data_IF_299826151313
#
_entry.id   IF_299826151313
#
_cell.length_a   1.000
_cell.length_b   1.000
_cell.length_c   1.000
_cell.angle_alpha   90.00
_cell.angle_beta   90.00
_cell.angle_gamma   90.00
#
_symmetry.space_group_name_H-M   'P 1'
#
loop_
_entity.id
_entity.type
_entity.pdbx_description
1 polymer ?
#
# COMPACT_ATOMS: atom_id res chain seq x y z
N UNK A 1 54.95 51.91 -7.43
CA UNK A 1 53.92 51.72 -6.92
C UNK A 1 53.24 50.38 -7.15
N UNK A 2 53.74 49.22 -6.66
CA UNK A 2 53.90 48.96 -5.50
C UNK A 2 52.51 49.46 -4.66
N UNK A 3 51.35 48.29 -4.27
CA UNK A 3 51.09 47.10 -3.47
C UNK A 3 49.76 47.15 -3.17
N UNK A 4 49.18 45.41 -3.59
CA UNK A 4 48.97 44.83 -2.42
C UNK A 4 48.07 43.53 -3.12
N UNK A 5 49.18 42.38 -3.47
CA UNK A 5 48.80 41.31 -3.09
C UNK A 5 48.29 41.06 -1.69
N UNK A 6 47.61 39.85 -1.56
CA UNK A 6 47.43 39.07 -0.82
C UNK A 6 47.21 39.35 0.97
N UNK A 7 46.57 39.79 1.50
CA UNK A 7 46.06 40.00 3.01
C UNK A 7 45.85 38.30 2.73
N UNK A 8 46.17 38.04 4.02
CA UNK A 8 45.73 36.14 4.94
C UNK A 8 44.88 36.23 5.13
N UNK A 9 43.89 35.67 4.61
CA UNK A 9 42.14 34.79 4.92
C UNK A 9 42.32 34.48 6.44
N UNK A 10 42.05 35.36 7.23
CA UNK A 10 41.69 35.33 8.97
C UNK A 10 40.85 33.72 8.79
N UNK A 11 41.55 32.59 9.21
CA UNK A 11 40.93 31.32 9.25
C UNK A 11 40.12 30.74 10.48
N UNK A 12 38.90 31.26 10.12
CA UNK A 12 37.91 30.94 10.89
C UNK A 12 36.28 31.82 10.68
N UNK A 13 36.35 32.83 9.53
CA UNK A 13 35.20 33.44 8.89
C UNK A 13 34.33 32.34 7.99
N UNK A 14 33.12 31.77 8.42
CA UNK A 14 32.38 31.34 7.70
C UNK A 14 32.24 32.55 6.35
N UNK A 15 32.52 31.56 5.04
CA UNK A 15 32.37 32.41 4.00
C UNK A 15 31.11 32.78 3.19
N UNK A 16 31.40 34.09 3.56
CA UNK A 16 30.01 35.35 3.30
C UNK A 16 29.42 34.48 2.08
N UNK A 17 28.25 33.94 1.62
CA UNK A 17 27.43 33.70 0.72
C UNK A 17 28.00 34.61 -0.53
N UNK A 18 27.44 34.58 -1.60
CA UNK A 18 27.84 35.47 -2.88
C UNK A 18 26.95 36.28 -3.05
N UNK A 19 25.72 35.79 -2.36
CA UNK A 19 24.50 37.06 -2.06
C UNK A 19 24.66 37.80 -1.44
N UNK A 20 25.32 37.60 0.06
CA UNK A 20 25.64 37.98 0.94
C UNK A 20 26.69 39.19 0.61
N UNK A 21 27.66 38.59 -0.11
CA UNK A 21 28.90 40.15 -0.62
C UNK A 21 28.27 41.04 -1.38
N UNK A 22 27.36 40.04 -2.56
CA UNK A 22 26.68 41.44 -4.06
C UNK A 22 26.04 42.50 -2.94
N UNK A 23 24.96 41.68 -1.83
CA UNK A 23 23.90 43.06 -1.00
C UNK A 23 24.80 43.78 -0.08
N UNK A 24 26.36 43.17 0.56
CA UNK A 24 27.00 43.96 1.31
C UNK A 24 27.53 45.04 0.15
N UNK A 25 28.10 44.91 -1.27
CA UNK A 25 28.60 45.84 -1.79
C UNK A 25 27.24 46.99 -2.31
N UNK A 26 26.49 46.18 -2.55
CA UNK A 26 24.88 46.97 -2.79
C UNK A 26 24.35 48.65 -1.95
N UNK A 27 24.44 47.51 -0.43
CA UNK A 27 24.12 48.50 0.24
C UNK A 27 25.01 49.59 0.47
N UNK A 28 26.78 49.29 0.39
CA UNK A 28 27.62 50.58 0.50
C UNK A 28 27.43 51.58 -0.98
N UNK A 29 27.00 50.71 -1.62
CA UNK A 29 27.29 51.68 -3.17
C UNK A 29 26.25 52.24 -3.80
N UNK A 30 24.91 51.76 -3.01
CA UNK A 30 23.89 52.31 -4.00
C UNK A 30 22.69 51.47 -2.88
N UNK A 31 22.44 51.82 -1.45
CA UNK A 31 21.52 51.50 -0.97
C UNK A 31 20.04 51.14 -1.49
N UNK A 32 19.69 52.31 -2.38
CA UNK A 32 17.80 51.25 -2.66
C UNK A 32 18.17 50.69 -4.00
N UNK A 33 19.74 50.09 -4.11
CA UNK A 33 19.34 48.95 -5.38
C UNK A 33 18.64 48.23 -4.81
N UNK A 34 17.65 47.95 -6.21
CA UNK A 34 16.81 46.33 -6.17
C UNK A 34 17.95 45.34 -7.27
N UNK A 35 18.56 45.71 -7.07
CA UNK A 35 19.77 44.45 -8.19
C UNK A 35 19.26 43.13 -7.89
N UNK A 36 19.21 42.40 -6.25
CA UNK A 36 18.98 41.20 -6.11
C UNK A 36 17.87 40.97 -6.04
N UNK A 37 17.02 41.47 -5.54
CA UNK A 37 15.34 41.64 -5.52
C UNK A 37 14.78 41.50 -7.14
N UNK A 38 15.29 41.99 -8.02
CA UNK A 38 15.26 42.12 -9.67
C UNK A 38 15.52 40.53 -10.44
N UNK A 39 16.66 40.02 -10.03
CA UNK A 39 17.47 38.44 -10.05
C UNK A 39 16.54 37.72 -9.12
N UNK A 40 15.21 37.79 -8.27
CA UNK A 40 14.97 37.19 -7.40
C UNK A 40 15.69 36.14 -6.21
N UNK A 41 16.75 37.33 -5.91
CA UNK A 41 17.37 36.54 -4.51
C UNK A 41 17.54 37.62 -3.92
N UNK A 42 17.43 36.99 -2.71
CA UNK A 42 17.10 37.52 -1.67
C UNK A 42 18.42 37.93 -0.20
N UNK A 43 18.91 38.97 0.07
CA UNK A 43 19.71 38.93 1.26
C UNK A 43 19.04 38.76 2.19
N UNK A 44 19.77 37.40 3.01
CA UNK A 44 19.40 37.06 4.25
C UNK A 44 17.82 35.89 4.09
N UNK A 45 17.83 35.23 4.06
CA UNK A 45 17.24 34.09 4.73
C UNK A 45 17.72 32.84 4.82
N UNK A 46 19.04 32.47 5.70
CA UNK A 46 19.38 31.33 6.76
C UNK A 46 18.39 30.61 7.28
N UNK A 47 17.96 31.28 7.56
CA UNK A 47 16.39 30.65 8.32
C UNK A 47 15.38 30.06 8.12
N UNK A 48 14.94 29.60 6.74
CA UNK A 48 13.53 29.80 6.26
C UNK A 48 13.70 27.88 5.71
N UNK A 49 15.15 27.32 5.53
CA UNK A 49 14.98 25.83 4.93
C UNK A 49 15.05 25.00 6.06
N UNK A 50 15.31 25.30 7.26
CA UNK A 50 15.01 24.21 8.29
C UNK A 50 13.75 24.09 8.78
N UNK A 51 13.05 25.01 8.83
CA UNK A 51 11.06 24.45 9.19
C UNK A 51 10.62 24.06 7.96
N UNK A 52 11.42 23.73 6.40
CA UNK A 52 10.96 23.28 5.26
C UNK A 52 11.04 21.44 5.90
N UNK A 53 12.48 21.10 5.74
CA UNK A 53 12.56 20.10 6.43
C UNK A 53 11.97 19.55 7.13
N UNK A 54 11.62 20.22 8.71
CA UNK A 54 10.89 19.35 9.75
C UNK A 54 9.45 18.87 9.25
N UNK A 55 9.09 19.83 8.45
CA UNK A 55 8.08 19.82 7.89
C UNK A 55 7.43 18.24 6.97
N UNK A 56 8.50 18.51 6.10
CA UNK A 56 8.76 17.19 5.15
C UNK A 56 9.20 15.93 5.88
N UNK A 57 9.86 15.71 7.01
CA UNK A 57 10.34 14.73 7.60
C UNK A 57 9.01 14.16 8.40
N UNK A 58 8.29 15.15 9.60
CA UNK A 58 7.10 14.63 9.84
C UNK A 58 5.92 14.34 8.63
N UNK A 59 6.13 14.60 7.31
CA UNK A 59 4.96 14.11 6.25
C UNK A 59 5.59 12.59 6.03
N UNK A 60 6.83 12.27 5.95
CA UNK A 60 7.54 11.20 5.54
C UNK A 60 6.98 10.16 6.64
N UNK A 61 7.57 10.62 7.89
CA UNK A 61 6.82 9.50 8.98
C UNK A 61 5.27 9.03 8.73
N UNK A 62 5.06 9.91 8.69
CA UNK A 62 2.93 9.82 8.59
C UNK A 62 2.97 8.62 6.76
N UNK A 63 3.55 9.61 5.96
CA UNK A 63 3.23 8.54 5.05
C UNK A 63 3.57 6.86 5.19
N UNK A 64 4.74 6.41 6.30
CA UNK A 64 5.29 5.60 6.41
C UNK A 64 4.71 4.74 7.09
N UNK A 65 3.35 5.38 8.31
CA UNK A 65 2.65 4.62 8.98
C UNK A 65 1.68 4.01 8.35
N UNK A 66 1.02 5.25 7.32
CA UNK A 66 0.44 4.50 6.57
C UNK A 66 0.30 3.69 5.48
N UNK A 67 1.06 3.71 5.16
CA UNK A 67 2.01 2.45 4.40
C UNK A 67 1.73 1.34 5.23
N UNK A 68 2.66 1.32 6.45
CA UNK A 68 2.71 -0.16 7.47
C UNK A 68 1.05 -0.18 7.50
N UNK A 69 0.21 0.33 7.92
CA UNK A 69 -1.06 0.27 8.44
C UNK A 69 -1.74 -0.51 7.15
N UNK A 70 -1.52 -0.05 5.87
CA UNK A 70 -2.01 -0.55 4.71
C UNK A 70 -1.28 -1.80 4.38
N UNK A 71 -0.35 -2.09 4.62
CA UNK A 71 0.52 -3.35 4.49
C UNK A 71 -0.27 -4.54 5.19
N UNK A 72 -0.52 -4.29 6.39
CA UNK A 72 -1.02 -4.98 7.98
C UNK A 72 -2.43 -5.89 7.23
N UNK A 73 -2.92 -4.46 7.06
CA UNK A 73 -4.56 -4.50 6.37
C UNK A 73 -4.07 -5.19 5.24
N UNK A 74 -3.59 -5.34 4.30
CA UNK A 74 -3.96 -5.97 3.11
C UNK A 74 -3.30 -7.51 3.28
N UNK A 75 -2.51 -7.82 4.20
CA UNK A 75 -2.39 -8.96 4.94
C UNK A 75 -3.30 -9.99 5.43
N UNK A 76 -3.68 -9.10 6.31
CA UNK A 76 -5.12 -9.88 6.80
C UNK A 76 -6.15 -9.77 6.12
N UNK A 77 -6.67 -8.83 5.07
CA UNK A 77 -7.67 -9.56 3.89
C UNK A 77 -7.34 -10.02 2.64
N UNK A 78 -5.90 -10.61 3.07
CA UNK A 78 -5.25 -11.75 1.95
C UNK A 78 -5.85 -13.19 2.68
N UNK A 79 -5.20 -12.99 4.30
CA UNK A 79 -5.46 -14.14 5.30
C UNK A 79 -6.99 -14.65 5.17
N UNK A 80 -8.10 -13.47 5.27
CA UNK A 80 -9.30 -13.60 5.25
C UNK A 80 -10.32 -14.75 3.94
N UNK A 81 -9.27 -14.09 2.87
CA UNK A 81 -10.09 -14.26 1.53
C UNK A 81 -9.29 -15.94 1.57
N UNK A 82 -7.97 -16.48 1.92
CA UNK A 82 -7.62 -17.66 1.56
C UNK A 82 -8.17 -18.54 2.21
N UNK A 83 -8.64 -18.14 4.11
CA UNK A 83 -9.28 -18.80 4.97
C UNK A 83 -10.84 -19.30 3.95
N UNK A 84 -11.23 -18.15 3.22
CA UNK A 84 -13.00 -18.15 2.83
C UNK A 84 -12.65 -19.07 1.59
N UNK A 85 -11.58 -19.01 0.93
CA UNK A 85 -11.43 -20.29 -0.26
C UNK A 85 -11.28 -21.63 0.18
N UNK A 86 -10.58 -22.20 1.20
CA UNK A 86 -10.31 -22.96 1.87
C UNK A 86 -11.64 -23.91 2.29
N UNK A 87 -12.39 -22.59 3.02
CA UNK A 87 -14.00 -23.23 3.92
C UNK A 87 -14.69 -23.37 2.42
N UNK A 88 -14.86 -22.51 1.35
CA UNK A 88 -15.86 -23.09 0.41
C UNK A 88 -15.16 -23.83 -0.49
N UNK A 89 -13.62 -24.77 -0.76
CA UNK A 89 -13.70 -26.01 -1.73
C UNK A 89 -14.02 -27.06 -0.33
N UNK A 90 -14.08 -26.80 0.97
CA UNK A 90 -14.51 -27.77 1.62
C UNK A 90 -15.33 -28.04 1.79
N UNK A 91 -16.46 -27.01 1.80
CA UNK A 91 -18.04 -27.33 1.54
C UNK A 91 -18.40 -27.75 0.30
N UNK A 92 -17.84 -27.61 -0.66
CA UNK A 92 -18.08 -28.00 -2.52
C UNK A 92 -17.51 -29.34 -2.24
N UNK A 93 -16.71 -29.71 -1.85
CA UNK A 93 -16.19 -31.52 -1.65
C UNK A 93 -17.14 -32.18 -1.01
N UNK A 94 -17.52 -31.53 0.44
CA UNK A 94 -18.09 -32.21 1.23
C UNK A 94 -19.93 -32.36 0.68
N UNK A 95 -20.51 -31.25 -0.28
CA UNK A 95 -21.52 -31.85 -0.93
C UNK A 95 -21.42 -32.47 -2.00
N UNK A 96 -20.51 -32.47 -2.92
CA UNK A 96 -19.99 -33.69 -3.79
C UNK A 96 -20.21 -35.18 -3.46
N UNK A 97 -19.35 -35.41 -2.12
CA UNK A 97 -19.82 -36.67 -1.45
C UNK A 97 -21.20 -36.71 -1.11
N UNK A 98 -21.83 -36.04 -0.22
CA UNK A 98 -23.75 -36.04 0.12
C UNK A 98 -24.19 -36.11 -1.32
N UNK A 99 -23.55 -35.65 -2.38
CA UNK A 99 -24.82 -35.51 -3.66
C UNK A 99 -24.61 -37.37 -3.90
N UNK A 100 -23.26 -37.93 -4.52
CA UNK A 100 -23.11 -39.32 -4.55
C UNK A 100 -23.85 -40.13 -3.73
N UNK A 101 -23.85 -40.23 -2.38
CA UNK A 101 -24.17 -40.92 -1.46
C UNK A 101 -25.68 -40.67 -1.49
N UNK A 102 -26.55 -39.42 -1.83
CA UNK A 102 -28.22 -39.71 -2.37
C UNK A 102 -28.14 -40.56 -3.90
N UNK A 103 -27.72 -40.12 -4.48
CA UNK A 103 -27.20 -40.88 -5.98
C UNK A 103 -27.68 -42.57 -5.48
N UNK A 104 -26.89 -42.94 -4.88
CA UNK A 104 -26.46 -44.61 -4.32
C UNK A 104 -27.82 -45.09 -3.49
N UNK A 105 -28.29 -44.23 -2.75
CA UNK A 105 -29.43 -43.98 -2.15
C UNK A 105 -31.09 -43.97 -3.29
N UNK A 106 -30.87 -43.56 -4.05
CA UNK A 106 -31.85 -43.59 -4.96
C UNK A 106 -32.25 -44.49 -6.11
N UNK A 107 -30.91 -44.97 -6.31
CA UNK A 107 -30.64 -46.75 -7.26
C UNK A 107 -30.62 -47.50 -6.11
N UNK A 108 -30.58 -47.29 -5.13
CA UNK A 108 -30.75 -48.25 -4.10
C UNK A 108 -32.55 -48.59 -4.27
N UNK A 109 -33.25 -47.59 -4.02
CA UNK A 109 -34.78 -47.46 -3.90
C UNK A 109 -35.00 -48.13 -5.18
N UNK A 110 -34.68 -47.46 -5.97
CA UNK A 110 -35.78 -48.12 -7.56
C UNK A 110 -35.33 -49.73 -7.42
N UNK A 111 -34.17 -50.58 -7.46
CA UNK A 111 -34.00 -51.76 -7.38
C UNK A 111 -34.83 -52.56 -6.28
N UNK A 112 -35.43 -51.74 -5.02
CA UNK A 112 -35.91 -52.62 -4.39
C UNK A 112 -37.15 -52.20 -4.40
N UNK A 113 -37.73 -51.26 -5.20
CA UNK A 113 -39.14 -50.99 -5.82
C UNK A 113 -39.69 -51.81 -7.02
N UNK A 114 -38.52 -52.47 -7.71
CA UNK A 114 -38.25 -53.17 -9.01
C UNK A 114 -38.40 -54.08 -8.14
N UNK A 115 -37.95 -55.03 -7.25
CA UNK A 115 -37.95 -56.35 -6.62
C UNK A 115 -39.15 -56.17 -6.05
N UNK A 116 -40.17 -55.66 -5.58
CA UNK A 116 -41.82 -55.75 -5.09
C UNK A 116 -42.50 -55.85 -6.36
N UNK A 117 -42.62 -54.61 -7.33
CA UNK A 117 -42.96 -54.78 -8.26
C UNK A 117 -43.12 -56.28 -8.69
N UNK A 118 -42.12 -57.18 -9.05
CA UNK A 118 -42.08 -58.24 -9.36
C UNK A 118 -42.19 -59.49 -8.45
N UNK A 119 -42.63 -59.21 -7.01
CA UNK A 119 -42.65 -60.17 -6.09
C UNK A 119 -44.26 -59.76 -6.14
N UNK A 120 -44.71 -59.12 -6.54
CA UNK A 120 -46.52 -58.31 -6.57
C UNK A 120 -47.27 -59.64 -8.03
N UNK A 121 -46.52 -59.19 -9.09
CA UNK A 121 -46.53 -59.91 -10.07
C UNK A 121 -46.67 -61.44 -9.96
N UNK A 122 -45.68 -62.35 -9.27
CA UNK A 122 -45.14 -63.50 -9.14
C UNK A 122 -46.60 -64.00 -8.51
N UNK A 123 -47.04 -63.44 -7.26
CA UNK A 123 -47.96 -63.91 -6.23
C UNK A 123 -49.43 -63.60 -6.86
N UNK A 124 -49.75 -62.10 -7.42
CA UNK A 124 -50.88 -62.32 -7.98
C UNK A 124 -51.08 -63.65 -9.26
N UNK A 125 -49.76 -63.93 -10.14
CA UNK A 125 -49.73 -65.24 -10.82
C UNK A 125 -49.99 -66.48 -10.22
N UNK A 126 -50.00 -66.37 -8.90
CA UNK A 126 -49.54 -67.64 -7.78
C UNK A 126 -51.49 -68.01 -7.52
N UNK A 127 -52.20 -67.10 -7.76
CA UNK A 127 -53.93 -66.98 -7.17
C UNK A 127 -55.10 -66.69 -8.14
N UNK A 128 -54.00 -66.83 -9.51
CA UNK A 128 -55.22 -67.28 -10.56
C UNK A 128 -55.36 -68.61 -10.88
N UNK A 129 -55.07 -69.88 -10.30
CA UNK A 129 -54.98 -70.98 -11.02
C UNK A 129 -55.93 -72.12 -10.02
#
# INVERSE_FOLDING_TARGET
MEEKMTAPVQEGEERKSSVSVVAEVLTKHRPSSKFLKNVGLQPNSTGKSSKSNAVVNARVLDLQEQLEMSRQRSEVMREEMDAMKRKAAEAEAAQAERDKSYELLLKKAEENDAKYAQLIVLLGAKTGN
#
